data_IF_387730396013
#
_entry.id   IF_387730396013
#
_cell.length_a   1.000
_cell.length_b   1.000
_cell.length_c   1.000
_cell.angle_alpha   90.00
_cell.angle_beta   90.00
_cell.angle_gamma   90.00
#
_symmetry.space_group_name_H-M   'P 1'
#
loop_
_entity.id
_entity.type
_entity.pdbx_description
1 polymer ?
#
# COMPACT_ATOMS: atom_id res chain seq x y z
N UNK A 1 -14.53 -8.04 -0.15
CA UNK A 1 -13.21 -6.86 0.45
C UNK A 1 -12.44 -6.08 -0.56
N UNK A 2 -12.41 -4.84 -0.05
CA UNK A 2 -11.38 -4.21 -1.25
C UNK A 2 -10.17 -3.60 -0.68
N UNK A 3 -9.08 -3.73 -1.52
CA UNK A 3 -7.93 -3.31 -1.46
C UNK A 3 -8.04 -1.97 -1.82
N UNK A 4 -7.40 -0.87 -1.07
CA UNK A 4 -7.32 0.72 -1.20
C UNK A 4 -5.91 0.36 -1.46
N UNK A 5 -5.41 0.73 -2.80
CA UNK A 5 -4.02 0.92 -3.00
C UNK A 5 -3.43 2.62 -3.01
N UNK A 6 -3.05 3.52 -2.40
CA UNK A 6 -2.58 4.52 -2.54
C UNK A 6 -1.64 4.68 -3.22
N UNK A 7 -1.27 6.26 -3.33
CA UNK A 7 0.08 6.49 -4.46
C UNK A 7 1.41 5.89 -4.28
N UNK A 8 1.48 5.77 -2.64
CA UNK A 8 2.97 5.15 -1.96
C UNK A 8 2.83 3.98 -1.61
N UNK A 9 2.48 2.98 -2.95
CA UNK A 9 2.07 1.56 -3.01
C UNK A 9 3.79 1.60 -4.13
N UNK A 10 4.15 0.75 -3.50
CA UNK A 10 5.39 0.27 -5.17
C UNK A 10 4.21 -0.54 -5.75
N UNK A 11 5.15 -0.93 -6.87
CA UNK A 11 5.03 -2.10 -7.98
C UNK A 11 3.99 -1.05 -9.16
N UNK A 12 3.13 -2.15 -9.75
CA UNK A 12 2.31 -1.27 -10.72
C UNK A 12 0.89 -1.26 -9.73
N UNK A 13 0.55 0.70 -10.92
CA UNK A 13 -0.84 0.85 -10.15
C UNK A 13 -1.86 0.18 -10.37
N UNK A 14 -2.61 -0.21 -9.75
CA UNK A 14 -4.40 -0.71 -10.03
C UNK A 14 -5.27 -0.27 -10.94
N UNK A 15 -4.84 0.58 -11.89
CA UNK A 15 -5.79 1.57 -12.47
C UNK A 15 -6.38 0.36 -13.46
N UNK A 16 -7.76 0.57 -13.41
CA UNK A 16 -8.28 -0.63 -14.51
C UNK A 16 -8.45 0.21 -16.09
N UNK A 17 -8.59 1.60 -16.41
CA UNK A 17 -8.17 2.21 -17.75
C UNK A 17 -6.81 3.16 -17.55
N UNK A 18 -6.03 2.88 -18.44
CA UNK A 18 -4.56 3.24 -18.12
C UNK A 18 -4.69 4.16 -19.19
N UNK A 19 -5.54 5.00 -19.99
CA UNK A 19 -5.49 5.89 -20.72
C UNK A 19 -6.40 6.60 -20.10
N UNK A 20 -7.29 6.83 -18.61
CA UNK A 20 -8.16 7.78 -17.56
C UNK A 20 -6.83 7.96 -16.79
N UNK A 21 -7.43 9.75 -16.38
CA UNK A 21 -6.42 10.44 -15.45
C UNK A 21 -6.35 9.35 -14.23
N UNK A 22 -4.68 9.26 -13.83
CA UNK A 22 -4.55 8.90 -12.47
C UNK A 22 -4.76 9.72 -11.18
N UNK A 23 -5.39 9.61 -10.39
CA UNK A 23 -5.85 10.98 -9.29
C UNK A 23 -4.79 10.53 -8.38
N UNK A 24 -4.15 9.55 -8.50
CA UNK A 24 -2.89 9.41 -7.06
C UNK A 24 -3.02 9.88 -5.97
N UNK A 25 -4.05 9.41 -5.46
CA UNK A 25 -4.85 9.88 -4.16
C UNK A 25 -3.92 9.03 -3.46
N UNK A 26 -3.76 9.66 -2.02
CA UNK A 26 -2.64 9.40 -1.04
C UNK A 26 -2.87 8.01 -0.31
N UNK A 27 -2.67 7.61 0.45
CA UNK A 27 -3.06 5.67 0.96
C UNK A 27 -4.07 6.17 2.40
N UNK A 28 -4.04 7.48 2.81
CA UNK A 28 -5.05 8.14 4.12
C UNK A 28 -6.02 8.89 3.23
N UNK A 29 -6.11 9.35 1.85
CA UNK A 29 -6.93 10.03 1.38
C UNK A 29 -8.24 9.05 1.15
N UNK A 30 -7.17 7.77 0.06
CA UNK A 30 -8.35 7.10 -0.64
C UNK A 30 -8.80 6.05 0.74
N UNK A 31 -8.20 5.40 1.58
CA UNK A 31 -8.90 4.71 2.88
C UNK A 31 -10.08 5.67 3.75
N UNK A 32 -10.00 7.00 3.74
CA UNK A 32 -10.84 7.82 4.52
C UNK A 32 -12.17 7.93 3.39
N UNK A 33 -11.69 8.27 2.01
CA UNK A 33 -12.95 8.34 1.19
C UNK A 33 -13.61 6.84 0.36
N UNK A 34 -13.26 6.30 0.61
CA UNK A 34 -13.79 4.85 0.00
C UNK A 34 -14.41 4.25 1.50
N UNK A 35 -14.17 4.07 2.97
CA UNK A 35 -14.41 4.10 4.47
C UNK A 35 -15.99 4.43 4.27
N UNK A 36 -16.09 6.07 3.83
CA UNK A 36 -17.58 6.57 4.16
C UNK A 36 -18.67 6.26 3.15
N UNK A 37 -18.13 5.08 2.20
CA UNK A 37 -19.49 4.89 1.08
C UNK A 37 -19.73 3.42 0.87
N UNK A 38 -18.87 2.58 1.75
CA UNK A 38 -19.19 1.53 2.07
C UNK A 38 -18.44 0.90 3.37
N UNK A 39 -19.23 -0.46 3.65
CA UNK A 39 -19.21 -0.78 4.72
C UNK A 39 -18.42 -2.07 4.34
N UNK A 40 -18.17 -2.65 3.54
CA UNK A 40 -17.56 -3.59 2.73
C UNK A 40 -16.11 -3.85 3.49
N UNK A 41 -15.39 -4.96 4.21
CA UNK A 41 -14.16 -5.22 4.75
C UNK A 41 -13.23 -3.87 3.49
N UNK A 42 -12.13 -3.32 4.32
CA UNK A 42 -11.42 -2.34 3.72
C UNK A 42 -9.65 -2.91 4.06
N UNK A 43 -8.80 -2.92 3.01
CA UNK A 43 -7.37 -3.21 3.38
C UNK A 43 -6.79 -2.13 3.10
N UNK A 44 -5.75 -1.48 3.66
CA UNK A 44 -5.03 0.05 3.20
C UNK A 44 -3.69 -0.92 2.80
N UNK A 45 -3.27 -0.54 1.38
CA UNK A 45 -2.29 -0.91 0.62
C UNK A 45 -1.58 0.39 0.30
N UNK A 46 -0.17 0.59 0.50
CA UNK A 46 0.80 1.69 0.29
C UNK A 46 1.53 2.00 1.08
N UNK A 47 2.74 2.32 1.82
CA UNK A 47 3.68 3.53 2.51
C UNK A 47 3.59 2.55 4.07
N UNK A 48 2.42 1.31 4.13
CA UNK A 48 3.22 0.73 5.28
C UNK A 48 3.76 0.38 5.62
N UNK A 49 5.14 0.05 6.99
CA UNK A 49 6.31 -0.58 6.69
C UNK A 49 6.20 -1.76 8.11
N UNK A 50 5.58 -0.79 9.09
CA UNK A 50 5.37 -1.44 10.73
C UNK A 50 4.20 -0.94 11.51
N UNK A 51 4.19 -1.73 12.31
CA UNK A 51 3.12 -2.00 13.68
C UNK A 51 2.59 -0.48 13.21
N UNK A 52 3.11 0.61 13.62
CA UNK A 52 2.75 2.29 13.83
C UNK A 52 1.62 2.65 12.31
N UNK A 53 2.54 1.98 11.18
CA UNK A 53 2.06 2.53 10.31
C UNK A 53 0.47 1.13 9.91
N UNK A 54 0.78 0.68 10.40
CA UNK A 54 -0.80 -0.17 10.49
C UNK A 54 -1.79 0.23 11.22
N UNK A 55 -1.60 0.58 12.56
CA UNK A 55 -2.19 0.83 13.21
C UNK A 55 -2.59 2.15 12.93
N UNK A 56 -2.03 3.04 12.09
CA UNK A 56 -2.52 4.37 11.67
C UNK A 56 -3.65 4.42 10.70
N UNK A 57 -3.62 3.31 9.94
CA UNK A 57 -4.49 3.05 8.77
C UNK A 57 -5.69 2.06 9.42
N UNK A 58 -5.50 1.25 10.53
CA UNK A 58 -6.69 1.22 10.70
C UNK A 58 -7.43 2.24 11.80
N UNK A 59 -6.62 2.87 12.24
CA UNK A 59 -7.40 4.23 13.02
C UNK A 59 -8.21 5.14 11.75
N UNK A 60 -8.06 5.08 10.49
CA UNK A 60 -8.42 6.24 9.90
C UNK A 60 -9.38 4.78 8.66
N UNK A 61 -9.77 3.43 9.18
CA UNK A 61 -10.65 3.22 9.33
C UNK A 61 -10.67 1.94 8.28
N UNK A 62 -9.50 1.18 8.38
CA UNK A 62 -9.82 -0.29 7.53
C UNK A 62 -9.54 -1.23 8.41
N UNK A 63 -9.88 -2.46 8.01
CA UNK A 63 -10.05 -3.33 8.84
C UNK A 63 -8.61 -4.31 8.42
N UNK A 64 -8.02 -3.97 7.60
CA UNK A 64 -6.51 -5.05 7.72
C UNK A 64 -5.27 -4.03 6.74
N UNK A 65 -4.23 -3.86 6.72
CA UNK A 65 -3.07 -3.88 6.22
C UNK A 65 -2.24 -4.84 5.07
N UNK A 66 -1.85 -4.42 3.77
CA UNK A 66 -1.58 -4.92 2.55
C UNK A 66 0.05 -4.58 2.66
N UNK A 67 1.15 -5.53 3.11
CA UNK A 67 2.29 -4.70 3.08
C UNK A 67 3.23 -5.38 2.22
N UNK A 68 4.01 -4.40 1.22
CA UNK A 68 4.54 -5.33 -0.18
C UNK A 68 6.13 -4.84 0.58
N UNK A 69 6.45 -3.43 0.33
CA UNK A 69 7.78 -3.61 0.38
C UNK A 69 8.47 -3.64 1.76
N UNK A 70 7.87 -3.81 2.97
CA UNK A 70 8.59 -4.39 3.76
C UNK A 70 8.92 -5.79 3.84
N UNK A 71 8.29 -6.59 3.15
CA UNK A 71 8.74 -7.63 2.45
C UNK A 71 9.75 -8.53 2.43
N UNK A 72 10.20 -7.65 1.18
CA UNK A 72 11.18 -7.38 0.08
C UNK A 72 12.57 -7.96 0.22
N UNK A 73 13.24 -7.62 1.51
CA UNK A 73 14.39 -8.05 2.50
C UNK A 73 14.21 -9.15 3.26
N UNK A 74 13.29 -9.97 3.26
CA UNK A 74 12.88 -11.15 3.85
C UNK A 74 13.47 -12.10 3.43
N UNK A 75 14.49 -13.38 4.05
CA UNK A 75 15.06 -14.50 3.33
C UNK A 75 14.38 -15.32 2.63
N UNK A 76 12.84 -15.42 2.69
CA UNK A 76 12.03 -16.27 1.74
C UNK A 76 11.90 -15.29 0.83
N UNK A 77 12.17 -14.08 0.30
CA UNK A 77 11.75 -13.55 -1.14
C UNK A 77 12.89 -13.70 -2.07
N UNK A 78 12.28 -13.76 -3.33
CA UNK A 78 13.38 -13.64 -4.36
C UNK A 78 13.51 -12.61 -5.49
N UNK A 79 13.38 -11.61 -4.37
CA UNK A 79 14.28 -10.10 -4.89
C UNK A 79 15.98 -10.57 -4.88
N UNK A 80 16.36 -10.02 -6.18
CA UNK A 80 17.27 -10.77 -6.48
C UNK A 80 18.64 -9.28 -5.50
N UNK A 81 19.99 -9.92 -5.46
CA UNK A 81 21.51 -9.09 -4.76
C UNK A 81 21.00 -7.51 -5.33
N UNK A 82 20.89 -7.58 -6.63
CA UNK A 82 20.48 -5.78 -7.00
C UNK A 82 19.83 -5.38 -6.75
N UNK A 83 18.43 -5.40 -6.16
CA UNK A 83 17.31 -4.94 -6.15
C UNK A 83 17.43 -4.76 -4.86
N UNK A 84 17.70 -5.89 -3.64
CA UNK A 84 18.00 -5.71 -2.22
C UNK A 84 18.88 -4.64 -1.62
N UNK A 85 20.13 -4.53 -1.95
CA UNK A 85 21.15 -3.64 -2.18
C UNK A 85 20.81 -2.17 -2.76
N UNK A 86 19.47 -1.89 -3.34
CA UNK A 86 19.25 -0.85 -4.08
C UNK A 86 18.31 0.15 -2.63
N UNK A 87 17.78 -1.35 -1.92
CA UNK A 87 16.63 -1.20 -1.22
C UNK A 87 17.16 -0.63 0.05
N UNK A 88 18.27 -1.17 0.33
CA UNK A 88 18.78 -0.72 2.09
C UNK A 88 19.87 0.07 1.97
N UNK A 89 19.89 0.72 0.58
CA UNK A 89 20.89 2.26 0.47
C UNK A 89 19.82 3.64 0.32
N UNK A 90 18.69 3.34 1.69
CA UNK A 90 18.06 4.35 1.48
C UNK A 90 18.54 5.90 1.68
N UNK A 91 17.75 6.37 0.98
CA UNK A 91 18.53 8.09 1.11
C UNK A 91 17.94 8.74 2.45
#
# INVERSE_FOLDING_TARGET
MVVAQGYEAGGHRGIFDPLAPDGQMSTFTLVQTIRRHTDIPLIAAGGVMDGAGINSVMNLGADGAQLGTAFLLCPESSTDGGYREALKKRV
#
